data_IF_824039165741
#
_entry.id   IF_824039165741
#
_cell.length_a   1.000
_cell.length_b   1.000
_cell.length_c   1.000
_cell.angle_alpha   90.00
_cell.angle_beta   90.00
_cell.angle_gamma   90.00
#
_symmetry.space_group_name_H-M   'P 1'
#
loop_
_entity.id
_entity.type
_entity.pdbx_description
1 polymer ?
#
# COMPACT_ATOMS: atom_id res chain seq x y z
N UNK A 1 -7.83 17.99 -28.72
CA UNK A 1 -8.75 17.87 -28.90
C UNK A 1 -8.96 17.47 -27.20
N UNK A 2 -9.90 18.25 -26.79
CA UNK A 2 -10.25 17.90 -25.12
C UNK A 2 -10.50 16.95 -24.75
N UNK A 3 -9.17 16.14 -23.54
CA UNK A 3 -9.51 14.97 -22.74
C UNK A 3 -10.47 15.57 -21.77
N UNK A 4 -11.58 14.88 -22.21
CA UNK A 4 -13.08 14.96 -20.88
C UNK A 4 -12.72 14.32 -19.92
N UNK A 5 -12.73 14.73 -18.91
CA UNK A 5 -12.56 13.96 -17.12
C UNK A 5 -14.26 13.70 -16.93
N UNK A 6 -14.46 12.56 -17.38
CA UNK A 6 -15.10 11.78 -17.20
C UNK A 6 -15.21 10.92 -15.99
N UNK A 7 -14.78 11.82 -14.83
CA UNK A 7 -15.28 11.39 -13.30
C UNK A 7 -17.18 10.96 -13.13
N UNK A 8 -17.65 9.99 -13.31
CA UNK A 8 -18.73 9.47 -13.48
C UNK A 8 -18.40 7.87 -13.73
N UNK A 9 -18.17 7.35 -12.39
CA UNK A 9 -18.76 5.54 -12.44
C UNK A 9 -19.71 5.73 -11.55
N UNK A 10 -21.05 6.07 -12.59
CA UNK A 10 -22.19 5.27 -11.90
C UNK A 10 -21.97 3.88 -11.76
N UNK A 11 -22.11 3.44 -10.36
CA UNK A 11 -22.34 1.91 -9.98
C UNK A 11 -23.34 1.38 -10.64
N UNK A 12 -22.99 0.55 -12.01
CA UNK A 12 -24.34 -0.14 -12.59
C UNK A 12 -24.74 -1.05 -11.45
N UNK A 13 -26.28 -1.21 -11.97
CA UNK A 13 -26.78 -2.40 -11.09
C UNK A 13 -26.03 -4.11 -11.67
N UNK A 14 -25.16 -4.17 -12.49
CA UNK A 14 -23.87 -5.19 -12.41
C UNK A 14 -23.43 -5.06 -11.28
N UNK A 15 -22.69 -4.13 -10.68
CA UNK A 15 -21.60 -3.87 -9.45
C UNK A 15 -22.27 -4.38 -8.30
N UNK A 16 -22.96 -3.56 -8.17
CA UNK A 16 -23.80 -4.12 -6.85
C UNK A 16 -24.81 -5.78 -6.42
N UNK A 17 -24.80 -6.02 -7.72
CA UNK A 17 -24.89 -7.50 -8.15
C UNK A 17 -23.80 -8.19 -7.72
N UNK A 18 -22.69 -8.19 -8.24
CA UNK A 18 -21.10 -8.52 -8.47
C UNK A 18 -20.59 -8.93 -6.78
N UNK A 19 -20.93 -7.71 -6.72
CA UNK A 19 -20.46 -7.18 -4.84
C UNK A 19 -21.32 -8.39 -3.90
N UNK A 20 -22.93 -8.30 -4.37
CA UNK A 20 -23.40 -9.25 -3.53
C UNK A 20 -23.33 -10.82 -3.87
N UNK A 21 -22.69 -11.01 -5.02
CA UNK A 21 -22.73 -12.36 -5.18
C UNK A 21 -21.38 -12.72 -4.74
N UNK A 22 -20.49 -11.72 -4.74
CA UNK A 22 -18.92 -12.21 -3.96
C UNK A 22 -18.72 -12.33 -2.52
N UNK A 23 -19.74 -11.35 -1.71
CA UNK A 23 -19.92 -11.96 -0.31
C UNK A 23 -20.33 -13.06 -0.26
N UNK A 24 -21.31 -13.41 -0.56
CA UNK A 24 -22.33 -14.64 -0.21
C UNK A 24 -21.49 -15.88 -0.67
N UNK A 25 -20.56 -15.74 -1.76
CA UNK A 25 -19.77 -16.91 -1.97
C UNK A 25 -18.56 -16.58 -0.70
N UNK A 26 -18.21 -15.58 -0.54
CA UNK A 26 -16.86 -15.71 0.43
C UNK A 26 -17.57 -15.95 2.09
N UNK A 27 -19.02 -15.62 1.92
CA UNK A 27 -20.06 -16.31 3.22
C UNK A 27 -19.93 -17.52 3.84
N UNK A 28 -20.40 -18.14 2.95
CA UNK A 28 -20.58 -19.83 2.52
C UNK A 28 -19.68 -20.30 3.42
N UNK A 29 -18.58 -20.26 3.39
CA UNK A 29 -17.14 -21.40 3.74
C UNK A 29 -17.21 -21.06 5.44
N UNK A 30 -17.56 -19.26 5.31
CA UNK A 30 -17.58 -19.29 6.66
C UNK A 30 -18.96 -19.76 7.57
N UNK A 31 -20.36 -20.28 7.13
CA UNK A 31 -20.54 -20.48 7.68
C UNK A 31 -20.59 -22.17 7.98
N UNK A 32 -20.10 -22.94 6.83
CA UNK A 32 -19.46 -23.91 7.19
C UNK A 32 -18.68 -24.47 8.19
N UNK A 33 -18.01 -23.92 8.92
CA UNK A 33 -16.32 -23.24 8.82
C UNK A 33 -17.28 -22.68 11.03
N UNK A 34 -18.08 -22.10 10.86
CA UNK A 34 -18.83 -21.67 11.95
C UNK A 34 -19.82 -22.99 12.56
N UNK A 35 -20.24 -23.76 11.86
CA UNK A 35 -21.36 -24.80 12.18
C UNK A 35 -20.26 -26.03 12.54
N UNK A 36 -19.05 -25.81 12.05
CA UNK A 36 -18.44 -27.16 12.47
C UNK A 36 -17.41 -27.33 14.22
N UNK A 37 -16.92 -25.72 13.50
CA UNK A 37 -16.69 -25.26 15.30
C UNK A 37 -17.67 -25.08 16.56
N UNK A 38 -19.28 -24.51 16.14
CA UNK A 38 -19.59 -24.69 17.26
C UNK A 38 -20.42 -26.45 17.69
N UNK A 39 -19.92 -27.05 16.78
CA UNK A 39 -20.15 -28.59 17.05
C UNK A 39 -19.18 -29.43 18.23
N UNK A 40 -17.97 -29.16 17.85
CA UNK A 40 -16.80 -29.01 18.70
C UNK A 40 -16.92 -28.48 20.09
N UNK A 41 -17.44 -26.74 20.31
CA UNK A 41 -17.25 -26.57 21.58
C UNK A 41 -18.32 -26.61 22.34
N UNK A 42 -19.60 -27.47 21.75
CA UNK A 42 -20.61 -28.58 23.08
C UNK A 42 -19.60 -29.38 23.80
N UNK A 43 -18.54 -30.16 23.26
CA UNK A 43 -18.21 -30.91 24.01
C UNK A 43 -16.57 -30.32 24.94
N UNK A 44 -16.41 -28.81 25.11
CA UNK A 44 -15.51 -28.20 26.46
C UNK A 44 -16.63 -27.55 26.91
N UNK A 45 -16.41 -26.90 28.61
CA UNK A 45 -16.97 -25.67 28.98
C UNK A 45 -16.66 -24.79 28.33
N UNK A 46 -17.60 -23.68 28.51
CA UNK A 46 -17.66 -22.54 27.82
C UNK A 46 -16.22 -21.55 27.85
N UNK A 47 -15.94 -21.56 28.96
CA UNK A 47 -14.66 -20.93 29.15
C UNK A 47 -13.14 -21.12 28.88
N UNK A 48 -12.91 -22.40 28.76
CA UNK A 48 -12.60 -23.09 28.10
C UNK A 48 -12.34 -22.96 26.61
N UNK A 49 -13.39 -23.54 25.95
CA UNK A 49 -13.52 -23.14 24.67
C UNK A 49 -13.49 -21.67 24.08
N UNK A 50 -13.78 -20.98 24.55
CA UNK A 50 -13.23 -19.89 24.44
C UNK A 50 -12.08 -19.08 24.83
N UNK A 51 -10.94 -19.65 25.70
CA UNK A 51 -9.98 -19.21 25.51
C UNK A 51 -8.90 -20.13 24.26
N UNK A 52 -9.25 -21.26 23.73
CA UNK A 52 -8.97 -21.93 22.42
C UNK A 52 -9.17 -21.18 21.92
N UNK A 53 -10.23 -20.79 21.13
CA UNK A 53 -10.12 -19.76 20.36
C UNK A 53 -9.96 -18.48 19.99
N UNK A 54 -9.74 -18.03 21.38
CA UNK A 54 -8.47 -16.58 21.31
C UNK A 54 -7.34 -16.95 21.13
N UNK A 55 -7.01 -17.98 21.51
CA UNK A 55 -5.22 -18.15 21.88
C UNK A 55 -4.85 -19.03 20.27
N UNK A 56 -6.62 -19.36 19.31
CA UNK A 56 -5.89 -19.86 18.08
C UNK A 56 -6.12 -18.68 17.11
N UNK A 57 -7.10 -17.88 17.72
CA UNK A 57 -6.82 -16.47 16.75
C UNK A 57 -5.75 -15.97 16.92
N UNK A 58 -5.06 -15.77 17.60
CA UNK A 58 -4.03 -14.51 17.99
C UNK A 58 -2.47 -15.51 17.79
N UNK A 59 -2.47 -17.02 17.57
CA UNK A 59 -1.81 -18.12 17.04
C UNK A 59 -2.03 -17.76 15.32
N UNK A 60 -2.72 -18.17 14.67
CA UNK A 60 -3.45 -17.72 13.32
C UNK A 60 -3.12 -16.19 12.65
N UNK A 61 -3.25 -14.81 13.48
CA UNK A 61 -2.71 -14.31 13.06
C UNK A 61 -0.86 -13.25 13.33
N UNK A 62 -0.54 -14.11 14.42
CA UNK A 62 1.05 -14.17 14.62
C UNK A 62 1.41 -14.57 13.02
N UNK A 63 1.37 -16.08 12.56
CA UNK A 63 1.83 -16.93 11.61
C UNK A 63 1.33 -15.80 10.25
N UNK A 64 0.35 -15.52 10.25
CA UNK A 64 -0.27 -14.45 8.99
C UNK A 64 0.89 -13.11 9.35
N UNK A 65 1.60 -12.56 10.59
CA UNK A 65 1.84 -11.44 10.29
C UNK A 65 3.52 -11.65 10.10
N UNK A 66 3.78 -12.80 10.17
CA UNK A 66 4.95 -13.16 9.77
C UNK A 66 5.44 -13.65 8.50
N UNK A 67 4.16 -14.61 7.93
CA UNK A 67 4.22 -14.55 6.70
C UNK A 67 4.21 -13.54 5.48
N UNK A 68 3.73 -12.55 6.07
CA UNK A 68 3.48 -11.21 5.29
C UNK A 68 5.03 -10.24 5.56
N UNK A 69 5.50 -10.51 6.89
CA UNK A 69 6.78 -9.79 6.62
C UNK A 69 7.86 -10.54 5.67
N UNK A 70 7.53 -11.69 5.57
CA UNK A 70 8.76 -12.62 4.75
C UNK A 70 8.08 -12.38 3.20
N UNK A 71 7.23 -11.48 2.77
CA UNK A 71 6.26 -11.36 1.04
C UNK A 71 5.90 -12.43 0.45
N UNK A 72 5.65 -13.41 1.83
CA UNK A 72 5.34 -14.34 0.71
C UNK A 72 3.82 -14.32 0.16
N UNK A 73 3.86 -14.82 -0.90
CA UNK A 73 2.06 -14.38 -1.85
C UNK A 73 1.10 -15.80 -1.23
N UNK A 74 0.09 -15.46 -1.33
CA UNK A 74 -1.09 -15.78 -1.50
C UNK A 74 -1.33 -17.24 -1.24
N UNK A 75 -0.69 -18.06 -2.37
CA UNK A 75 -0.40 -19.61 -2.62
C UNK A 75 0.45 -20.22 -1.40
N UNK A 76 1.26 -19.43 -0.39
CA UNK A 76 2.14 -20.59 0.83
C UNK A 76 0.96 -20.12 1.92
N UNK A 77 0.08 -19.24 1.86
CA UNK A 77 -0.87 -19.18 3.02
C UNK A 77 -1.58 -20.35 2.61
N UNK A 78 -2.67 -19.84 1.68
CA UNK A 78 -3.44 -21.23 1.53
C UNK A 78 -2.76 -22.57 2.04
N UNK A 79 -1.47 -22.94 1.21
CA UNK A 79 -1.51 -24.18 1.54
C UNK A 79 -0.84 -24.73 2.26
N UNK A 80 -0.30 -23.71 3.74
CA UNK A 80 -0.48 -23.86 5.70
C UNK A 80 -1.85 -23.72 5.39
N UNK A 81 -2.72 -23.04 5.32
CA UNK A 81 -4.09 -23.07 6.11
C UNK A 81 -4.46 -24.45 5.86
N UNK A 82 -4.34 -25.12 4.16
CA UNK A 82 -4.58 -26.38 3.84
C UNK A 82 -4.39 -27.82 5.03
N UNK A 83 -2.82 -27.63 4.63
CA UNK A 83 -2.45 -28.73 5.53
C UNK A 83 -2.53 -28.92 7.16
N UNK A 84 -2.73 -27.75 7.32
CA UNK A 84 -3.11 -27.19 8.79
C UNK A 84 -4.52 -27.93 8.83
N UNK A 85 -5.52 -27.39 8.15
CA UNK A 85 -6.67 -28.36 8.19
C UNK A 85 -7.11 -29.78 7.84
N UNK A 86 -6.18 -30.26 7.06
CA UNK A 86 -5.96 -31.94 6.87
C UNK A 86 -5.47 -32.42 7.97
N UNK A 87 -4.26 -31.92 8.95
CA UNK A 87 -3.51 -32.39 10.07
C UNK A 87 -4.64 -31.97 11.35
N UNK A 88 -5.82 -31.13 11.42
CA UNK A 88 -7.07 -31.19 12.04
C UNK A 88 -8.22 -32.24 12.24
N UNK A 89 -8.46 -32.22 10.56
CA UNK A 89 -9.27 -32.54 10.26
C UNK A 89 -9.41 -34.28 10.38
N UNK A 90 -10.85 -34.63 11.73
CA UNK A 90 -11.04 -35.68 12.47
C UNK A 90 -10.48 -36.69 11.08
N UNK A 91 -10.17 -38.33 11.45
CA UNK A 91 -10.59 -39.62 11.17
C UNK A 91 -11.62 -40.16 10.25
N UNK A 92 -12.94 -39.58 10.61
CA UNK A 92 -14.07 -39.50 9.91
C UNK A 92 -14.25 -38.72 8.78
N UNK A 93 -13.98 -37.56 8.36
CA UNK A 93 -14.17 -36.35 7.53
C UNK A 93 -13.57 -36.95 5.79
N UNK A 94 -14.60 -36.60 5.21
CA UNK A 94 -13.92 -36.35 3.16
C UNK A 94 -12.96 -35.70 3.29
N UNK A 95 -11.72 -36.21 3.34
CA UNK A 95 -10.82 -35.67 3.31
C UNK A 95 -10.44 -35.30 1.46
N UNK A 96 -11.21 -36.18 0.89
CA UNK A 96 -10.64 -35.82 -0.72
C UNK A 96 -11.60 -34.31 -1.36
N UNK A 97 -12.98 -33.71 -1.06
CA UNK A 97 -12.98 -32.30 -1.13
C UNK A 97 -12.21 -31.55 -0.67
N UNK A 98 -11.62 -31.62 0.22
CA UNK A 98 -10.81 -30.28 1.16
C UNK A 98 -9.06 -30.48 0.22
N UNK A 99 -9.13 -31.89 0.12
CA UNK A 99 -7.90 -31.96 -1.18
C UNK A 99 -8.25 -31.27 -2.92
N UNK A 100 -9.32 -31.32 -3.20
CA UNK A 100 -9.21 -30.69 -4.71
C UNK A 100 -9.51 -29.15 -4.16
N UNK A 101 -10.53 -28.84 -3.38
CA UNK A 101 -10.49 -27.33 -3.55
C UNK A 101 -9.64 -26.75 -3.11
N UNK A 102 -8.19 -27.30 -2.25
CA UNK A 102 -6.90 -26.80 -2.10
C UNK A 102 -6.29 -26.72 -3.28
N UNK A 103 -6.36 -27.65 -4.32
CA UNK A 103 -5.57 -28.41 -5.73
C UNK A 103 -6.59 -27.29 -6.29
N UNK A 104 -7.71 -26.73 -6.95
CA UNK A 104 -8.38 -25.73 -7.55
C UNK A 104 -7.56 -24.27 -7.12
N UNK A 105 -7.31 -24.22 -6.12
CA UNK A 105 -7.23 -22.49 -5.25
C UNK A 105 -5.30 -22.57 -5.93
N UNK A 106 -4.91 -23.31 -5.08
CA UNK A 106 -3.45 -23.36 -5.92
C UNK A 106 -3.19 -23.22 -7.62
N UNK A 107 -4.32 -24.17 -8.79
CA UNK A 107 -4.65 -23.83 -9.63
C UNK A 107 -4.88 -22.50 -10.42
N UNK A 108 -5.70 -22.05 -9.52
CA UNK A 108 -6.27 -20.58 -9.91
C UNK A 108 -4.98 -20.04 -9.37
N UNK A 109 -4.44 -19.77 -8.17
CA UNK A 109 -3.64 -18.76 -8.55
C UNK A 109 -2.18 -18.77 -9.54
N UNK A 110 -2.16 -19.88 -9.62
CA UNK A 110 -0.94 -20.28 -10.46
C UNK A 110 -1.20 -19.28 -11.68
N UNK A 111 -2.64 -19.69 -12.47
CA UNK A 111 -2.75 -19.07 -13.48
C UNK A 111 -3.21 -17.40 -13.39
N UNK A 112 -3.25 -17.02 -12.17
CA UNK A 112 -3.64 -15.49 -12.25
C UNK A 112 -2.55 -14.57 -11.65
N UNK A 113 -1.50 -15.48 -11.13
CA UNK A 113 -0.45 -14.96 -10.99
C UNK A 113 0.44 -14.35 -12.12
N UNK A 114 0.91 -13.16 -11.63
CA UNK A 114 1.61 -12.51 -13.18
C UNK A 114 2.96 -12.11 -12.22
N UNK A 115 3.83 -13.30 -12.88
CA UNK A 115 5.09 -13.89 -12.03
C UNK A 115 5.94 -12.26 -12.28
N UNK A 116 6.30 -11.42 -13.77
CA UNK A 116 7.37 -10.83 -13.65
C UNK A 116 6.54 -9.34 -13.25
N UNK A 117 5.26 -9.30 -13.37
CA UNK A 117 5.11 -7.55 -12.60
C UNK A 117 4.13 -7.76 -11.26
N UNK A 118 4.55 -9.03 -10.34
CA UNK A 118 3.44 -9.09 -9.59
C UNK A 118 4.90 -9.10 -7.88
N UNK A 119 4.76 -8.43 -7.26
CA UNK A 119 5.21 -8.75 -6.23
C UNK A 119 4.14 -7.91 -4.64
N UNK A 120 4.82 -9.04 -3.65
CA UNK A 120 4.16 -9.08 -2.30
C UNK A 120 4.68 -8.44 -1.50
N UNK A 121 4.51 -7.26 -1.03
CA UNK A 121 4.99 -6.67 0.45
C UNK A 121 4.38 -6.48 1.58
N UNK A 122 4.69 -6.57 2.51
CA UNK A 122 4.00 -7.03 3.90
C UNK A 122 2.41 -6.40 4.00
N UNK A 123 2.27 -4.88 2.98
CA UNK A 123 0.91 -4.61 3.17
C UNK A 123 0.01 -4.46 1.44
N UNK A 124 0.93 -5.31 0.80
CA UNK A 124 0.02 -4.95 -0.63
C UNK A 124 0.57 -6.03 -1.19
N UNK A 125 -0.69 -6.33 -2.44
CA UNK A 125 -0.22 -7.08 -3.37
C UNK A 125 0.49 -6.05 -4.32
N UNK A 126 1.35 -5.94 -4.80
CA UNK A 126 2.14 -4.46 -6.38
C UNK A 126 2.26 -4.97 -6.94
N UNK A 127 1.63 -4.54 -8.53
CA UNK A 127 1.91 -4.43 -9.88
C UNK A 127 2.66 -3.15 -10.34
N UNK A 128 3.49 -3.54 -11.29
CA UNK A 128 3.84 -2.09 -11.82
C UNK A 128 4.14 -2.71 -13.34
N UNK A 129 3.55 -1.43 -13.82
CA UNK A 129 3.54 -1.70 -15.94
C UNK A 129 4.44 -0.37 -16.20
N UNK A 130 5.32 -0.91 -17.06
CA UNK A 130 6.49 0.28 -17.82
C UNK A 130 6.09 0.73 -18.85
N UNK A 131 5.74 1.78 -19.18
CA UNK A 131 5.69 2.57 -20.72
C UNK A 131 6.56 3.36 -20.74
N UNK A 132 6.89 4.18 -22.01
CA UNK A 132 7.78 4.75 -22.56
C UNK A 132 8.32 6.15 -21.93
N UNK A 133 6.92 6.78 -21.15
CA UNK A 133 6.79 8.17 -20.58
C UNK A 133 7.08 8.00 -18.48
N UNK A 134 6.56 6.59 -18.36
CA UNK A 134 6.03 6.73 -16.97
C UNK A 134 5.78 4.85 -16.65
N UNK A 135 6.29 4.62 -15.14
CA UNK A 135 5.86 3.24 -14.72
C UNK A 135 4.70 3.25 -14.03
N UNK A 136 3.63 3.12 -13.79
CA UNK A 136 2.62 2.74 -13.08
C UNK A 136 2.37 1.90 -12.53
N UNK A 137 2.29 1.98 -11.17
CA UNK A 137 2.60 0.91 -9.70
C UNK A 137 1.41 1.18 -8.92
N UNK A 138 0.57 -0.04 -9.19
CA UNK A 138 -1.05 -0.32 -8.71
C UNK A 138 -0.71 -1.44 -7.62
N UNK A 139 -1.60 -0.85 -6.44
CA UNK A 139 -1.60 -1.72 -5.44
C UNK A 139 -3.09 -2.44 -5.47
N UNK A 140 -2.86 -3.58 -5.07
CA UNK A 140 -4.45 -4.14 -4.62
C UNK A 140 -4.93 -3.96 -6.22
N UNK A 141 -5.20 -4.13 -7.40
CA UNK A 141 -5.34 -3.92 -8.45
C UNK A 141 -5.49 -2.26 -8.45
N UNK A 142 -6.22 -1.49 -8.16
CA UNK A 142 -5.62 0.04 -7.68
C UNK A 142 -4.47 0.95 -8.53
N UNK A 143 -4.45 1.47 -9.39
CA UNK A 143 -3.72 2.15 -9.36
C UNK A 143 -3.00 3.44 -8.03
N UNK A 144 -1.72 3.25 -7.67
CA UNK A 144 -1.54 4.10 -6.45
C UNK A 144 -0.55 4.78 -6.64
N UNK A 145 0.93 4.94 -7.62
CA UNK A 145 1.64 6.03 -8.50
C UNK A 145 1.76 6.03 -9.27
N UNK A 146 2.74 6.96 -10.24
CA UNK A 146 3.19 7.05 -11.65
C UNK A 146 4.33 7.14 -11.06
N UNK A 147 5.65 6.60 -11.37
CA UNK A 147 6.81 6.74 -11.69
C UNK A 147 7.43 7.71 -12.54
N UNK A 148 7.30 9.16 -12.97
CA UNK A 148 7.30 9.66 -13.78
C UNK A 148 8.51 9.86 -14.48
N UNK A 149 8.87 10.06 -15.87
CA UNK A 149 10.00 9.87 -16.74
C UNK A 149 9.92 11.91 -17.01
N UNK A 150 10.47 12.84 -15.99
CA UNK A 150 10.73 14.00 -16.23
C UNK A 150 11.71 14.24 -17.54
N UNK A 151 12.40 13.74 -17.94
CA UNK A 151 13.14 13.84 -19.30
C UNK A 151 12.40 13.24 -20.35
N UNK A 152 11.57 12.74 -20.44
CA UNK A 152 11.06 11.93 -21.68
C UNK A 152 11.03 12.62 -23.48
N UNK A 153 11.91 11.71 -23.43
CA UNK A 153 12.47 12.60 -25.52
C UNK A 153 10.97 12.82 -26.28
N UNK A 154 9.52 12.09 -25.64
CA UNK A 154 8.63 12.47 -26.71
C UNK A 154 8.28 13.92 -26.50
N UNK A 155 8.31 14.31 -27.48
CA UNK A 155 7.59 15.90 -27.81
C UNK A 155 6.04 15.61 -27.64
N UNK A 156 5.26 15.23 -27.69
CA UNK A 156 3.86 14.62 -28.03
C UNK A 156 3.48 14.59 -26.13
N UNK A 157 4.16 14.19 -25.37
CA UNK A 157 4.10 14.23 -23.90
C UNK A 157 4.31 15.12 -23.16
N UNK A 158 5.93 15.94 -23.92
CA UNK A 158 6.41 16.86 -22.74
C UNK A 158 5.74 18.28 -22.12
N UNK A 159 4.58 18.54 -22.84
CA UNK A 159 3.64 19.72 -22.17
C UNK A 159 2.68 19.14 -21.03
N UNK A 160 2.58 18.34 -21.39
CA UNK A 160 1.79 17.30 -19.59
C UNK A 160 2.62 16.87 -18.57
N UNK A 161 3.71 16.67 -18.95
CA UNK A 161 4.87 15.89 -17.76
C UNK A 161 5.31 17.34 -17.72
N UNK A 162 5.40 18.61 -18.41
CA UNK A 162 6.33 19.67 -17.55
C UNK A 162 4.91 20.56 -16.92
N UNK A 163 3.49 20.24 -17.10
CA UNK A 163 2.81 20.93 -16.35
C UNK A 163 2.51 20.06 -15.31
N UNK A 164 3.17 19.22 -14.90
CA UNK A 164 3.18 18.28 -13.70
C UNK A 164 4.68 18.20 -12.91
N UNK A 165 5.41 18.33 -13.79
CA UNK A 165 6.80 19.39 -12.96
C UNK A 165 6.32 20.46 -12.28
N UNK A 166 5.86 21.74 -13.18
CA UNK A 166 5.68 22.66 -12.48
C UNK A 166 4.88 22.22 -11.02
N UNK A 167 3.64 21.46 -10.88
CA UNK A 167 2.75 21.49 -9.94
C UNK A 167 4.32 20.94 -8.72
N UNK A 168 4.77 19.62 -8.62
CA UNK A 168 6.06 19.42 -8.21
C UNK A 168 6.35 20.49 -7.29
N UNK A 169 6.79 21.48 -8.08
CA UNK A 169 7.84 22.73 -8.46
C UNK A 169 6.98 23.58 -7.54
N UNK A 170 5.61 23.27 -7.35
CA UNK A 170 4.92 24.54 -6.30
C UNK A 170 5.23 25.21 -5.25
N UNK A 171 5.57 23.95 -4.38
CA UNK A 171 6.08 24.25 -2.94
C UNK A 171 7.46 25.23 -2.68
N UNK A 172 8.32 25.07 -3.84
CA UNK A 172 9.59 25.62 -3.72
C UNK A 172 9.56 27.19 -4.47
N UNK A 173 8.70 27.80 -4.98
CA UNK A 173 8.54 28.84 -5.47
C UNK A 173 7.47 29.60 -4.11
N UNK A 174 6.94 29.56 -3.28
CA UNK A 174 6.35 29.98 -1.83
C UNK A 174 7.51 29.69 -0.74
N UNK A 175 8.12 28.82 -0.57
CA UNK A 175 9.42 28.27 0.58
C UNK A 175 10.71 29.20 0.41
N UNK A 176 10.53 30.03 1.52
CA UNK A 176 12.04 31.06 1.51
C UNK A 176 13.48 30.11 1.84
N UNK A 177 12.92 28.61 2.11
CA UNK A 177 14.14 28.15 2.06
C UNK A 177 14.18 26.62 2.06
N UNK A 178 14.82 25.78 1.27
CA UNK A 178 14.70 24.20 0.93
C UNK A 178 15.99 23.73 1.26
N UNK A 179 17.05 23.72 1.86
CA UNK A 179 17.82 22.87 2.31
C UNK A 179 18.07 21.61 2.66
N UNK A 180 16.33 21.68 3.83
CA UNK A 180 16.40 20.68 4.73
C UNK A 180 15.02 20.24 4.39
N UNK A 181 15.20 19.08 3.72
CA UNK A 181 13.53 18.38 3.26
C UNK A 181 12.87 17.46 4.07
N UNK A 182 11.77 17.15 4.43
CA UNK A 182 11.37 15.65 4.56
C UNK A 182 10.49 15.50 3.73
N UNK A 183 10.34 14.19 2.80
CA UNK A 183 9.32 13.84 2.26
C UNK A 183 8.39 12.71 2.82
N UNK A 184 6.96 12.60 2.90
CA UNK A 184 6.23 11.80 3.96
C UNK A 184 5.41 10.70 2.73
N UNK A 185 5.59 9.73 2.85
CA UNK A 185 4.99 8.92 0.91
C UNK A 185 6.35 8.98 0.54
N UNK A 186 7.02 9.04 0.20
CA UNK A 186 8.79 9.01 -0.83
C UNK A 186 7.90 8.24 -2.03
N UNK A 187 7.35 6.93 -1.47
CA UNK A 187 6.96 6.16 -2.84
C UNK A 187 7.69 5.86 -3.94
N UNK A 188 7.94 5.80 -5.16
CA UNK A 188 8.74 5.64 -6.19
C UNK A 188 9.99 7.00 -6.46
N UNK A 189 9.72 8.13 -5.89
CA UNK A 189 11.11 8.75 -5.76
C UNK A 189 10.77 10.17 -6.62
N UNK A 190 9.61 10.12 -7.26
CA UNK A 190 9.29 11.60 -7.89
C UNK A 190 9.23 12.62 -6.77
N UNK A 191 8.80 12.97 -6.01
CA UNK A 191 9.54 14.27 -5.13
C UNK A 191 10.56 14.38 -4.79
N UNK A 192 11.13 13.36 -4.49
CA UNK A 192 12.69 12.97 -4.13
C UNK A 192 13.19 13.83 -5.24
N UNK A 193 13.45 13.34 -6.41
CA UNK A 193 13.72 13.87 -7.67
C UNK A 193 13.89 15.53 -7.84
N UNK A 194 12.56 15.95 -7.76
CA UNK A 194 12.13 17.18 -7.91
C UNK A 194 12.94 18.05 -6.64
N UNK A 195 12.87 17.48 -5.45
CA UNK A 195 13.66 18.18 -4.39
C UNK A 195 15.16 18.32 -4.98
N UNK A 196 15.67 17.37 -5.43
CA UNK A 196 17.38 17.24 -5.55
C UNK A 196 17.21 18.34 -6.89
N UNK A 197 16.84 18.36 -7.84
CA UNK A 197 16.48 19.23 -9.06
C UNK A 197 16.15 20.40 -8.32
N UNK A 198 15.73 20.95 -7.50
CA UNK A 198 15.56 22.69 -7.14
C UNK A 198 16.54 22.63 -6.04
N UNK A 199 17.53 21.88 -5.64
CA UNK A 199 19.05 21.97 -4.73
C UNK A 199 18.62 22.09 -2.93
N UNK A 200 17.79 21.14 -2.83
CA UNK A 200 17.99 20.67 -1.86
C UNK A 200 19.33 19.68 -1.08
N UNK A 201 19.49 19.88 -0.24
CA UNK A 201 21.01 20.13 0.63
C UNK A 201 20.66 18.45 1.25
N UNK A 202 19.97 18.42 2.23
CA UNK A 202 19.70 16.86 2.52
C UNK A 202 17.79 16.56 2.77
N UNK A 203 17.90 15.55 2.28
CA UNK A 203 16.25 14.86 2.13
C UNK A 203 16.35 13.69 2.87
N UNK A 204 14.91 13.47 3.59
CA UNK A 204 14.91 12.64 4.38
C UNK A 204 13.50 12.01 3.68
N UNK A 205 13.71 10.76 3.31
CA UNK A 205 12.35 10.37 2.78
C UNK A 205 11.74 9.27 3.54
N UNK A 206 10.76 9.33 3.80
CA UNK A 206 9.62 8.31 4.13
C UNK A 206 9.07 7.56 3.51
N UNK A 207 9.25 6.08 3.60
CA UNK A 207 8.41 4.86 2.76
C UNK A 207 7.97 4.17 3.88
N UNK A 208 6.68 3.76 3.50
CA UNK A 208 6.67 2.38 4.67
C UNK A 208 6.61 1.19 4.45
N UNK A 209 6.30 1.16 2.77
CA UNK A 209 6.62 0.13 1.78
C UNK A 209 7.74 -0.38 1.63
N UNK A 210 8.53 -1.14 2.12
CA UNK A 210 9.74 -1.32 1.06
C UNK A 210 10.09 -2.14 0.08
N UNK A 211 8.77 -2.63 -0.62
CA UNK A 211 8.80 -2.77 -1.66
C UNK A 211 8.61 -1.81 -2.88
N UNK A 212 7.54 -0.71 -2.53
CA UNK A 212 7.68 0.40 -3.00
C UNK A 212 9.23 1.21 -3.42
N UNK A 213 9.77 1.64 -2.12
CA UNK A 213 10.77 2.16 -1.91
C UNK A 213 11.94 1.38 -3.17
N UNK A 214 11.83 0.03 -3.24
CA UNK A 214 13.21 -0.92 -4.18
C UNK A 214 12.69 -0.51 -5.24
N UNK A 215 11.47 -0.52 -5.94
CA UNK A 215 10.76 -0.57 -7.25
C UNK A 215 11.29 0.93 -7.41
N UNK A 216 11.47 2.37 -6.56
CA UNK A 216 11.71 3.26 -6.83
C UNK A 216 13.54 3.32 -7.39
N UNK A 217 14.15 2.68 -6.43
CA UNK A 217 15.91 2.65 -6.11
C UNK A 217 16.03 2.22 -7.84
N UNK A 218 15.23 0.90 -7.87
CA UNK A 218 15.72 0.09 -9.21
C UNK A 218 15.56 0.73 -10.45
N UNK A 219 14.57 1.04 -10.79
CA UNK A 219 13.86 1.37 -12.01
C UNK A 219 12.77 2.95 -12.21
N UNK A 220 13.40 4.02 -11.13
CA UNK A 220 12.84 5.43 -11.26
C UNK A 220 14.48 5.76 -12.29
N UNK A 221 13.42 6.41 -13.41
CA UNK A 221 14.62 6.78 -14.49
C UNK A 221 15.81 8.14 -14.20
N UNK A 222 15.47 8.46 -13.10
CA UNK A 222 16.95 9.57 -12.49
C UNK A 222 17.49 9.06 -11.04
N UNK A 223 17.09 8.10 -11.28
CA UNK A 223 17.72 7.60 -9.44
C UNK A 223 18.01 7.96 -8.64
N UNK A 224 16.65 8.93 -7.83
CA UNK A 224 17.27 10.13 -7.13
C UNK A 224 17.57 9.20 -5.23
N UNK A 225 17.09 7.82 -5.01
CA UNK A 225 17.73 6.97 -3.99
C UNK A 225 18.54 7.06 -4.24
N UNK A 226 19.89 7.37 -4.94
CA UNK A 226 21.26 6.73 -5.50
C UNK A 226 21.71 8.51 -4.58
N UNK A 227 21.56 9.44 -4.69
CA UNK A 227 22.05 10.37 -4.35
C UNK A 227 22.36 10.84 -2.84
N UNK A 228 23.31 10.89 -2.21
CA UNK A 228 24.45 10.92 -0.87
C UNK A 228 23.22 11.80 -0.01
N UNK A 229 22.37 13.31 -0.84
CA UNK A 229 21.87 13.91 -0.39
C UNK A 229 20.17 13.46 -0.12
N UNK A 230 19.95 12.54 -0.03
CA UNK A 230 19.12 11.04 0.78
C UNK A 230 19.00 10.13 1.63
N UNK A 231 18.41 10.75 2.78
CA UNK A 231 18.10 9.57 3.11
C UNK A 231 17.04 8.77 3.74
N UNK A 232 16.67 7.40 3.51
CA UNK A 232 15.21 6.51 3.35
C UNK A 232 15.57 6.19 4.91
N UNK A 233 14.34 6.01 4.98
CA UNK A 233 13.64 5.64 6.42
C UNK A 233 12.39 4.70 6.21
N UNK A 234 12.95 3.54 5.85
CA UNK A 234 11.70 2.79 5.53
C UNK A 234 10.74 2.64 7.39
N UNK A 235 10.00 3.49 7.74
CA UNK A 235 8.56 3.45 8.40
C UNK A 235 7.44 4.38 8.10
N UNK A 236 6.67 4.01 8.97
CA UNK A 236 5.64 4.58 9.22
C UNK A 236 5.78 5.98 9.34
N UNK A 237 4.91 7.51 8.37
CA UNK A 237 5.36 8.39 8.59
C UNK A 237 4.89 9.26 10.01
N UNK A 238 3.84 8.67 10.55
CA UNK A 238 3.45 8.82 11.75
C UNK A 238 4.76 8.43 13.06
N UNK A 239 4.94 7.35 13.03
CA UNK A 239 6.32 7.24 13.74
C UNK A 239 7.09 7.68 14.07
N UNK A 240 7.90 8.12 12.16
CA UNK A 240 8.83 8.57 12.43
C UNK A 240 8.51 10.55 13.24
N UNK A 241 7.68 10.87 12.42
CA UNK A 241 7.40 12.58 12.88
C UNK A 241 7.28 12.42 14.52
N UNK A 242 6.76 11.44 15.14
CA UNK A 242 6.68 11.38 16.73
C UNK A 242 7.53 10.88 17.53
N UNK A 243 9.03 10.13 16.60
CA UNK A 243 10.73 10.14 16.91
C UNK A 243 11.67 10.72 17.04
N UNK A 244 11.55 11.59 15.41
CA UNK A 244 12.34 12.26 14.88
C UNK A 244 12.27 13.74 16.05
N UNK A 245 13.92 13.96 16.07
CA UNK A 245 13.79 15.61 16.72
C UNK A 245 14.30 16.39 15.08
N UNK A 246 14.89 15.92 13.97
CA UNK A 246 15.51 16.99 13.49
C UNK A 246 14.21 17.97 12.66
N UNK A 247 14.53 19.26 12.21
CA UNK A 247 13.68 19.79 11.90
C UNK A 247 14.46 20.34 10.19
N UNK A 248 13.14 20.69 9.50
CA UNK A 248 13.08 20.75 8.04
C UNK A 248 12.84 22.12 7.78
N UNK A 249 13.11 22.82 6.35
CA UNK A 249 12.52 24.05 6.55
C UNK A 249 11.42 23.85 5.59
N UNK A 250 10.92 22.41 4.44
CA UNK A 250 10.35 22.13 3.84
C UNK A 250 9.59 20.52 4.52
N UNK A 251 8.14 20.21 4.31
CA UNK A 251 7.56 18.96 4.66
C UNK A 251 6.99 18.86 3.43
N UNK A 252 6.72 17.69 2.87
CA UNK A 252 6.04 17.20 1.35
C UNK A 252 5.31 15.94 2.09
N UNK A 253 4.63 16.33 1.70
CA UNK A 253 3.41 15.22 1.88
C UNK A 253 2.87 14.65 0.98
N UNK A 254 3.19 13.46 -0.09
CA UNK A 254 3.31 12.67 -0.98
C UNK A 254 2.18 11.83 -0.88
N UNK A 255 2.33 10.44 -1.89
CA UNK A 255 1.56 9.48 -1.94
C UNK A 255 1.49 8.84 -0.70
N UNK A 256 0.50 9.24 0.22
CA UNK A 256 0.52 8.24 1.17
C UNK A 256 -0.17 7.38 1.31
N UNK A 257 -0.29 5.85 1.99
CA UNK A 257 -0.72 4.47 2.23
C UNK A 257 -2.64 4.85 2.09
N UNK A 258 -2.89 5.29 2.70
CA UNK A 258 -4.53 5.33 3.17
C UNK A 258 -4.86 6.23 1.95
N UNK A 259 -4.74 6.71 0.50
CA UNK A 259 -4.88 6.76 -0.71
C UNK A 259 -5.80 5.55 -1.55
N UNK A 260 -5.22 4.63 -1.20
CA UNK A 260 -5.60 3.24 -1.81
C UNK A 260 -6.50 2.25 -1.03
N UNK A 261 -6.41 2.37 0.37
CA UNK A 261 -7.60 1.23 1.34
C UNK A 261 -8.59 1.97 1.20
N UNK A 262 -8.92 3.56 1.16
CA UNK A 262 -10.28 3.96 1.93
C UNK A 262 -10.83 4.54 0.55
N UNK A 263 -11.74 4.63 0.11
CA UNK A 263 -12.26 4.91 -0.90
C UNK A 263 -12.22 6.67 -0.58
N UNK A 264 -12.34 7.75 -1.39
CA UNK A 264 -11.84 8.88 -1.58
C UNK A 264 -13.42 9.54 -0.93
N UNK A 265 -14.39 9.06 -0.69
CA UNK A 265 -15.49 9.34 0.41
C UNK A 265 -15.35 9.40 1.72
N UNK A 266 -14.08 8.33 1.97
CA UNK A 266 -13.73 8.58 3.62
C UNK A 266 -13.87 9.11 4.84
N UNK A 267 -14.46 9.46 5.89
CA UNK A 267 -14.11 10.53 6.85
C UNK A 267 -12.72 10.07 7.58
N UNK A 268 -12.34 8.73 7.51
CA UNK A 268 -11.60 8.23 8.27
C UNK A 268 -10.29 7.53 7.83
N UNK A 269 -9.74 8.79 7.06
CA UNK A 269 -8.00 8.32 6.49
C UNK A 269 -7.14 8.43 7.27
N UNK A 270 -6.05 7.97 7.29
CA UNK A 270 -5.03 8.25 7.89
C UNK A 270 -4.11 8.53 7.97
N UNK A 271 -4.07 9.80 6.26
CA UNK A 271 -3.69 10.71 5.96
C UNK A 271 -3.97 11.92 6.65
N UNK A 272 -5.56 12.25 7.54
CA UNK A 272 -6.07 12.85 8.07
C UNK A 272 -5.63 13.38 9.28
N UNK A 273 -4.79 12.39 10.15
CA UNK A 273 -4.08 12.51 10.92
C UNK A 273 -2.64 13.16 10.77
N UNK A 274 -1.95 12.69 9.73
CA UNK A 274 -1.08 13.13 9.25
C UNK A 274 -0.91 14.45 9.29
N UNK A 275 -2.09 14.90 8.17
CA UNK A 275 -1.97 16.50 8.07
C UNK A 275 -1.93 17.46 9.71
N UNK A 276 -3.06 16.67 10.54
CA UNK A 276 -2.91 17.04 11.83
C UNK A 276 -1.86 17.28 12.44
N UNK A 277 -1.30 16.17 12.64
CA UNK A 277 0.21 16.43 13.44
C UNK A 277 1.61 17.28 12.79
N UNK A 278 1.21 16.95 11.38
CA UNK A 278 2.15 18.08 10.75
C UNK A 278 2.11 19.18 10.98
N UNK A 279 0.49 19.82 11.02
CA UNK A 279 -0.22 21.03 11.69
C UNK A 279 0.60 21.41 13.18
N UNK A 280 -0.05 20.35 14.32
CA UNK A 280 0.40 20.37 15.62
C UNK A 280 2.09 20.38 15.91
N UNK A 281 2.75 19.73 14.77
CA UNK A 281 4.40 20.29 15.05
C UNK A 281 4.97 21.31 14.74
N UNK A 282 4.06 22.36 13.59
CA UNK A 282 4.19 23.65 12.80
C UNK A 282 3.94 24.03 13.81
N UNK A 283 3.07 24.44 14.82
CA UNK A 283 2.42 25.38 15.86
C UNK A 283 2.93 24.82 16.81
N UNK A 284 3.84 23.92 17.65
CA UNK A 284 4.30 23.36 18.89
C UNK A 284 5.83 24.13 18.72
N UNK A 285 6.40 24.38 17.71
CA UNK A 285 7.90 24.21 17.60
C UNK A 285 8.19 25.44 17.44
N UNK A 286 7.33 26.49 17.18
CA UNK A 286 7.77 27.95 16.54
C UNK A 286 8.62 27.24 15.36
N UNK A 287 7.85 27.13 14.39
CA UNK A 287 8.50 26.46 13.33
C UNK A 287 8.97 27.34 12.28
N UNK A 288 9.29 27.63 11.81
CA UNK A 288 9.57 29.12 10.57
C UNK A 288 10.16 28.51 9.25
N UNK A 289 9.23 27.05 9.09
CA UNK A 289 9.48 26.56 7.97
C UNK A 289 8.03 26.93 6.98
N UNK A 290 8.14 26.46 5.52
CA UNK A 290 6.79 26.52 4.91
C UNK A 290 5.80 25.58 4.91
N UNK A 291 5.01 25.14 5.40
CA UNK A 291 4.10 24.02 5.32
C UNK A 291 3.47 23.97 3.77
N UNK A 292 3.61 22.58 2.58
CA UNK A 292 2.80 22.38 1.52
C UNK A 292 2.66 21.00 1.46
N UNK A 293 1.31 20.73 1.20
CA UNK A 293 0.99 19.87 0.42
C UNK A 293 0.37 20.26 -0.86
N UNK A 294 0.63 19.14 -1.57
CA UNK A 294 0.22 18.60 -3.02
C UNK A 294 0.27 17.39 -3.27
N UNK A 295 -1.14 17.20 -3.39
CA UNK A 295 -1.79 15.56 -3.59
C UNK A 295 -1.79 16.14 -5.18
N UNK A 296 -1.64 15.33 -6.13
CA UNK A 296 -1.90 14.91 -7.32
C UNK A 296 -2.38 13.43 -7.55
N UNK A 297 -3.55 13.89 -7.69
CA UNK A 297 -4.62 12.53 -8.43
C UNK A 297 -4.01 11.98 -9.67
#
# INVERSE_FOLDING_TARGET
>A
MPVTLTCQHRAGNGEWFLSSVSFVLSALPFIALGNAMGREFKNFPALQAYAINTAGSLAGLLIFSLLSHFSTPPLVWFAFGGILFLLLAGKGQNTILPILCLGIIIYMVQILSQKDHEIWSPYYKINHYRNQTATSISVNGSLHQHMLNFNSPLESHKTDIDKIKQQYQLPYRFAKNWQDVLILGAGSGNDVHLALEQGAKSIDAVEIDPAIWKIGKELNYHKPYDDPRVNIYINDARAFLKTSRKKYNVIIIGTLDSQTLLSGKSSIRLDNYIFISVHKRTFETRWSGDFVSHVLE
#
